data_IF_117149748314
#
_entry.id   IF_117149748314
#
_cell.length_a   1.000
_cell.length_b   1.000
_cell.length_c   1.000
_cell.angle_alpha   90.00
_cell.angle_beta   90.00
_cell.angle_gamma   90.00
#
_symmetry.space_group_name_H-M   'P 1'
#
loop_
_entity.id
_entity.type
_entity.pdbx_description
1 polymer ?
#
# COMPACT_ATOMS: atom_id res chain seq x y z
N UNK A 1 5.63 10.77 7.63
CA UNK A 1 5.10 9.18 7.22
C UNK A 1 5.86 8.75 8.60
N UNK A 2 4.96 7.72 8.98
CA UNK A 2 5.28 6.77 10.27
C UNK A 2 5.73 5.78 10.10
N UNK A 3 5.46 5.13 8.96
CA UNK A 3 5.63 4.03 7.94
C UNK A 3 5.27 3.47 7.08
N UNK A 4 6.68 3.48 6.01
CA UNK A 4 6.41 3.06 4.47
C UNK A 4 6.75 1.55 4.19
N UNK A 5 6.39 0.56 3.83
CA UNK A 5 6.60 -0.46 3.21
C UNK A 5 6.41 -1.01 2.02
N UNK A 6 7.28 -1.77 1.13
CA UNK A 6 6.73 -2.52 0.28
C UNK A 6 6.80 -4.06 0.33
N UNK A 7 5.54 -4.47 -0.02
CA UNK A 7 4.80 -6.01 0.25
C UNK A 7 4.40 -6.34 -1.24
N UNK A 8 4.65 -7.73 -0.97
CA UNK A 8 4.11 -8.88 -1.82
C UNK A 8 2.73 -8.95 -1.75
N UNK A 9 2.09 -9.68 -2.41
CA UNK A 9 0.33 -10.11 -2.59
C UNK A 9 0.41 -10.91 -1.42
N UNK A 10 1.37 -12.04 -0.95
CA UNK A 10 1.18 -12.91 0.00
C UNK A 10 1.72 -12.30 1.55
N UNK A 11 2.02 -10.94 1.50
CA UNK A 11 1.98 -10.13 2.76
C UNK A 11 3.76 -10.23 2.92
N UNK A 12 4.57 -10.66 2.46
CA UNK A 12 5.86 -10.86 2.90
C UNK A 12 6.58 -9.30 2.45
N UNK A 13 7.31 -8.60 3.40
CA UNK A 13 8.09 -7.01 3.35
C UNK A 13 9.38 -7.82 2.34
N UNK A 14 9.20 -6.63 1.38
CA UNK A 14 10.64 -6.79 0.27
C UNK A 14 11.67 -5.42 0.43
N UNK A 15 10.79 -4.21 1.23
CA UNK A 15 11.65 -3.38 1.71
C UNK A 15 10.60 -2.27 3.29
N UNK A 16 11.23 -1.94 3.99
CA UNK A 16 11.12 -0.98 4.19
C UNK A 16 11.75 0.38 4.93
N UNK A 17 11.07 1.26 5.09
CA UNK A 17 11.88 2.31 5.83
C UNK A 17 12.04 2.05 7.62
N UNK A 18 13.42 2.21 7.61
CA UNK A 18 13.87 2.34 9.33
C UNK A 18 12.49 2.84 10.56
N UNK A 19 12.17 1.30 10.44
CA UNK A 19 11.47 1.19 11.56
C UNK A 19 12.09 -0.11 12.30
N UNK A 20 12.39 -0.13 13.60
CA UNK A 20 12.90 -1.21 14.61
C UNK A 20 11.44 -1.58 15.30
N UNK A 21 10.40 -1.45 15.05
CA UNK A 21 9.21 -2.03 15.37
C UNK A 21 8.75 -3.13 14.34
N UNK A 22 8.29 -4.74 14.56
CA UNK A 22 7.68 -5.37 14.34
C UNK A 22 6.35 -5.24 13.25
N UNK A 23 5.67 -3.99 13.37
CA UNK A 23 4.11 -2.97 13.03
C UNK A 23 4.03 -3.58 11.89
N UNK A 24 5.22 -3.24 10.54
CA UNK A 24 5.38 -3.29 9.07
C UNK A 24 4.85 -5.34 8.81
N UNK A 25 5.83 -6.06 9.53
CA UNK A 25 4.78 -7.74 9.57
C UNK A 25 3.80 -8.02 9.55
N UNK A 26 2.98 -7.40 11.10
CA UNK A 26 1.99 -7.73 11.75
C UNK A 26 0.87 -7.15 10.37
N UNK A 27 1.20 -5.64 10.40
CA UNK A 27 0.47 -5.25 9.11
C UNK A 27 -0.11 -5.97 8.00
N UNK A 28 1.61 -6.19 7.70
CA UNK A 28 1.29 -6.84 6.05
C UNK A 28 0.62 -8.30 5.98
N UNK A 29 0.77 -9.17 6.85
CA UNK A 29 0.21 -10.20 7.42
C UNK A 29 -1.25 -10.10 7.30
N UNK A 30 -1.95 -9.26 8.00
CA UNK A 30 -3.05 -8.84 8.15
C UNK A 30 -3.86 -8.61 6.92
N UNK A 31 -3.37 -7.32 6.49
CA UNK A 31 -3.55 -7.01 5.08
C UNK A 31 -3.71 -7.69 3.81
N UNK A 32 -2.79 -8.66 3.66
CA UNK A 32 -3.05 -9.50 2.59
C UNK A 32 -4.01 -11.04 2.17
N UNK A 33 -4.58 -10.74 3.84
CA UNK A 33 -5.73 -11.41 3.95
C UNK A 33 -7.19 -10.63 3.17
N UNK A 34 -7.00 -9.55 3.81
CA UNK A 34 -8.31 -8.16 3.63
C UNK A 34 -8.38 -7.93 2.00
N UNK A 35 -6.69 -8.22 1.53
CA UNK A 35 -6.36 -7.39 0.27
C UNK A 35 -6.87 -8.03 -0.80
N UNK A 36 -7.12 -9.48 -0.48
CA UNK A 36 -8.02 -10.29 -1.53
C UNK A 36 -9.29 -10.01 -1.10
N UNK A 37 -10.11 -9.54 0.07
CA UNK A 37 -11.61 -9.18 -0.42
C UNK A 37 -11.95 -8.34 -1.07
N UNK A 38 -11.05 -7.28 -0.88
CA UNK A 38 -11.05 -5.76 -1.46
C UNK A 38 -11.06 -6.44 -3.03
N UNK A 39 -10.23 -6.90 -3.38
CA UNK A 39 -10.67 -7.06 -4.93
C UNK A 39 -11.19 -7.99 -5.36
N UNK A 40 -11.91 -8.62 -4.55
CA UNK A 40 -12.95 -9.44 -4.75
C UNK A 40 -14.50 -8.83 -4.75
N UNK A 41 -14.54 -7.93 -3.81
CA UNK A 41 -15.59 -7.12 -3.54
C UNK A 41 -15.77 -5.54 -4.29
N UNK A 42 -14.81 -5.77 -4.81
CA UNK A 42 -14.54 -4.41 -5.92
C UNK A 42 -14.56 -4.89 -7.41
N UNK A 43 -14.23 -5.60 -7.55
CA UNK A 43 -14.73 -6.83 -9.07
C UNK A 43 -16.21 -6.90 -8.94
N UNK A 44 -16.69 -7.45 -7.66
CA UNK A 44 -18.31 -7.65 -7.84
C UNK A 44 -19.18 -6.09 -8.03
N UNK A 45 -18.74 -5.14 -7.12
CA UNK A 45 -19.50 -4.08 -7.08
C UNK A 45 -19.47 -3.04 -8.06
N UNK A 46 -18.19 -2.75 -8.74
CA UNK A 46 -17.80 -1.33 -8.54
C UNK A 46 -16.66 -1.30 -9.86
N UNK A 47 -17.01 -2.19 -11.05
CA UNK A 47 -16.14 -1.78 -12.45
C UNK A 47 -14.28 -1.69 -12.13
N UNK A 48 -14.04 -2.83 -11.28
CA UNK A 48 -12.70 -3.15 -12.13
C UNK A 48 -11.81 -3.13 -10.54
N UNK A 49 -10.17 -4.09 -10.68
CA UNK A 49 -9.80 -4.17 -9.76
C UNK A 49 -9.50 -3.07 -9.01
N UNK A 50 -8.81 -3.29 -7.42
CA UNK A 50 -8.92 -2.37 -6.61
C UNK A 50 -7.01 -1.67 -7.00
N UNK A 51 -7.12 -0.09 -7.38
CA UNK A 51 -5.46 0.36 -7.32
C UNK A 51 -5.09 1.09 -6.08
N UNK A 52 -6.10 1.72 -5.23
CA UNK A 52 -5.35 2.16 -4.46
C UNK A 52 -6.63 2.26 -3.06
N UNK A 53 -6.26 2.50 -2.25
CA UNK A 53 -7.03 2.49 -0.58
C UNK A 53 -6.50 3.75 0.30
N UNK A 54 -7.22 4.05 1.02
CA UNK A 54 -7.05 5.44 1.82
C UNK A 54 -8.10 5.80 2.96
N UNK A 55 -7.86 5.35 4.19
CA UNK A 55 -8.50 4.73 5.56
C UNK A 55 -7.72 5.81 6.25
N UNK A 56 -8.92 7.15 6.80
CA UNK A 56 -9.20 7.75 7.40
C UNK A 56 -8.92 7.53 8.80
N UNK A 57 -8.42 7.70 10.10
CA UNK A 57 -8.59 7.47 11.06
C UNK A 57 -7.88 8.47 12.15
N UNK A 58 -8.44 8.24 13.25
CA UNK A 58 -8.50 9.55 14.27
C UNK A 58 -7.14 10.62 14.09
N UNK A 59 -5.85 9.53 14.39
CA UNK A 59 -4.39 10.14 14.55
C UNK A 59 -3.91 9.77 13.03
N UNK A 60 -3.70 9.08 12.35
CA UNK A 60 -3.51 8.72 11.14
C UNK A 60 -4.28 7.86 10.12
N UNK A 61 -3.28 8.67 8.74
CA UNK A 61 -4.08 7.68 7.58
C UNK A 61 -3.32 6.87 7.27
N UNK A 62 -4.41 5.07 6.79
CA UNK A 62 -3.75 4.45 6.09
C UNK A 62 -3.98 4.09 5.03
N UNK A 63 -2.36 4.74 4.09
CA UNK A 63 -2.62 4.45 2.61
C UNK A 63 -2.28 3.20 2.06
N UNK A 64 -2.84 2.35 1.02
CA UNK A 64 -2.17 1.71 0.13
C UNK A 64 -2.87 1.78 -1.23
N UNK A 65 -1.29 1.13 -1.98
CA UNK A 65 -1.14 1.61 -3.36
C UNK A 65 -1.02 -0.04 -4.41
N UNK A 66 -1.57 0.35 -5.19
CA UNK A 66 -0.77 -1.40 -5.89
C UNK A 66 0.08 -0.72 -7.29
N UNK A 67 0.71 -1.03 -7.14
CA UNK A 67 2.21 -1.24 -8.12
C UNK A 67 1.51 -1.99 -9.13
N UNK A 68 1.34 -3.34 -8.84
CA UNK A 68 1.03 -4.45 -10.25
C UNK A 68 0.56 -5.61 -9.50
N UNK A 69 0.08 -6.73 -9.84
CA UNK A 69 -0.64 -7.71 -9.64
C UNK A 69 0.47 -8.70 -7.78
N UNK A 70 1.70 -8.50 -7.89
CA UNK A 70 2.28 -8.87 -7.06
C UNK A 70 2.78 -7.57 -6.17
N UNK A 71 2.84 -6.63 -6.12
CA UNK A 71 3.48 -5.54 -5.06
C UNK A 71 2.57 -4.54 -4.79
N UNK A 72 2.40 -4.05 -3.82
CA UNK A 72 1.87 -3.09 -2.92
C UNK A 72 2.87 -2.40 -1.67
N UNK A 73 2.36 -0.99 -2.48
CA UNK A 73 3.10 -0.07 -1.15
C UNK A 73 2.12 0.23 -0.11
N UNK A 74 2.44 0.02 1.36
CA UNK A 74 1.39 0.68 2.53
C UNK A 74 2.11 1.49 3.21
N UNK A 75 1.44 2.80 3.52
CA UNK A 75 1.79 3.95 4.62
C UNK A 75 0.79 3.63 5.71
N UNK A 76 1.73 3.97 6.97
CA UNK A 76 1.19 5.18 7.93
C UNK A 76 1.73 6.39 8.42
N UNK A 77 0.42 7.11 7.48
CA UNK A 77 0.91 8.46 7.52
C UNK A 77 0.45 9.16 8.21
N UNK A 78 0.96 10.46 8.92
CA UNK A 78 0.11 11.16 10.02
C UNK A 78 -0.87 11.79 9.42
N UNK A 79 -1.76 12.41 10.39
CA UNK A 79 -3.20 12.94 10.02
C UNK A 79 -3.25 13.87 9.05
N UNK A 80 -2.20 14.88 9.04
CA UNK A 80 -1.93 16.53 8.61
C UNK A 80 -1.09 15.92 6.68
N UNK A 81 -0.81 14.53 6.73
CA UNK A 81 -0.31 13.85 5.14
C UNK A 81 -1.13 13.99 3.91
N UNK A 82 -0.67 15.29 3.20
CA UNK A 82 -1.42 15.54 1.62
C UNK A 82 -1.26 14.57 1.08
N UNK A 83 -2.23 13.77 0.97
CA UNK A 83 -2.65 12.68 0.51
C UNK A 83 -2.39 12.96 -1.43
N UNK A 84 -2.56 14.39 -2.05
CA UNK A 84 -2.39 14.26 -2.99
C UNK A 84 -1.13 14.71 -3.43
N UNK A 85 -0.01 15.17 -2.53
CA UNK A 85 1.70 14.82 -2.98
C UNK A 85 2.03 14.23 -2.94
N UNK A 86 0.81 12.70 -2.10
CA UNK A 86 1.45 11.34 -1.84
C UNK A 86 1.35 10.66 -3.35
N UNK A 87 0.52 10.99 -3.89
CA UNK A 87 -0.02 10.29 -4.93
C UNK A 87 0.85 10.87 -6.82
N UNK A 88 0.98 12.40 -6.44
CA UNK A 88 1.64 12.87 -7.27
C UNK A 88 3.31 12.17 -7.04
N UNK A 89 4.27 11.92 -6.18
CA UNK A 89 5.34 11.45 -5.95
C UNK A 89 4.86 10.19 -6.31
N UNK A 90 4.25 9.22 -6.08
CA UNK A 90 4.30 7.92 -6.67
C UNK A 90 3.44 7.78 -7.82
N UNK A 91 2.95 8.92 -8.66
CA UNK A 91 2.89 8.84 -10.16
C UNK A 91 4.02 8.81 -10.87
N UNK A 92 5.10 9.90 -10.46
CA UNK A 92 6.05 9.66 -10.83
C UNK A 92 7.16 8.74 -11.17
N UNK A 93 7.36 8.06 -9.17
CA UNK A 93 8.05 7.13 -9.42
C UNK A 93 7.75 5.33 -9.91
N UNK A 94 6.48 5.55 -10.01
CA UNK A 94 5.73 4.01 -10.49
C UNK A 94 6.46 3.36 -11.91
N UNK A 95 6.35 3.98 -12.95
CA UNK A 95 7.37 3.58 -14.04
C UNK A 95 8.49 3.00 -14.06
N UNK A 96 9.64 3.35 -12.83
CA UNK A 96 10.85 2.59 -12.12
C UNK A 96 10.56 2.24 -11.52
N UNK A 97 9.63 2.24 -10.42
CA UNK A 97 9.04 0.78 -9.76
C UNK A 97 8.95 -0.40 -10.37
N UNK A 98 7.84 -0.28 -11.47
CA UNK A 98 7.44 -1.17 -11.93
C UNK A 98 8.77 -2.07 -12.78
N UNK A 99 9.61 -1.16 -13.56
CA UNK A 99 10.90 -1.50 -14.21
C UNK A 99 11.72 -2.67 -13.56
N UNK A 100 11.96 -2.32 -12.26
CA UNK A 100 12.75 -2.59 -11.06
C UNK A 100 11.81 -4.24 -10.67
N UNK A 101 10.62 -4.12 -10.53
CA UNK A 101 9.64 -5.11 -9.60
C UNK A 101 9.01 -5.64 -10.94
N UNK A 102 9.00 -5.63 -12.27
CA UNK A 102 8.85 -6.14 -13.28
C UNK A 102 9.74 -7.22 -13.49
N UNK A 103 10.56 -8.09 -12.97
CA UNK A 103 11.34 -8.78 -13.48
C UNK A 103 10.76 -9.90 -14.60
#
# INVERSE_FOLDING_TARGET
VKLLALFDKDGFIVEKTKDESNKSEEMAAEFSSVLRYIDKVTTFLVAGKMNRMVIECDNDIFYLYKINKYYYIIGVLEKNTIIGKLNYVLMMLEPELKKELDI
#
